data_IF_767474754626
#
_entry.id   IF_767474754626
#
_cell.length_a   1.000
_cell.length_b   1.000
_cell.length_c   1.000
_cell.angle_alpha   90.00
_cell.angle_beta   90.00
_cell.angle_gamma   90.00
#
_symmetry.space_group_name_H-M   'P 1'
#
loop_
_entity.id
_entity.type
_entity.pdbx_description
1 polymer ?
#
# COMPACT_ATOMS: atom_id res chain seq x y z
N UNK A 1 16.97 -1.15 -1.91
CA UNK A 1 17.22 -0.70 -3.38
C UNK A 1 16.04 -0.55 -4.20
N UNK A 2 16.14 0.28 -4.36
CA UNK A 2 15.13 0.95 -5.38
C UNK A 2 15.15 0.47 -6.95
N UNK A 3 13.76 0.01 -7.43
CA UNK A 3 13.96 0.23 -8.70
C UNK A 3 13.16 0.99 -9.61
N UNK A 4 13.56 1.70 -10.48
CA UNK A 4 12.85 2.97 -11.36
C UNK A 4 11.93 2.08 -11.91
N UNK A 5 10.43 2.27 -11.96
CA UNK A 5 9.64 1.59 -12.91
C UNK A 5 8.24 2.74 -13.37
N UNK A 6 8.34 2.89 -14.46
CA UNK A 6 7.39 3.88 -15.05
C UNK A 6 6.32 3.09 -15.33
N UNK A 7 4.95 4.04 -15.46
CA UNK A 7 3.73 3.25 -15.62
C UNK A 7 3.07 2.35 -14.83
N UNK A 8 3.46 1.93 -13.51
CA UNK A 8 3.15 1.10 -12.49
C UNK A 8 1.24 1.88 -12.09
N UNK A 9 0.72 0.60 -12.41
CA UNK A 9 -0.93 1.31 -12.33
C UNK A 9 -1.65 0.85 -10.87
N UNK A 10 -0.94 -0.61 -10.50
CA UNK A 10 -1.11 -1.10 -9.60
C UNK A 10 0.58 -1.79 -8.49
N UNK A 11 -0.25 -1.25 -7.26
CA UNK A 11 0.83 -1.91 -6.08
C UNK A 11 -0.28 -3.04 -5.51
N UNK A 12 0.18 -4.13 -5.54
CA UNK A 12 0.01 -5.15 -4.50
C UNK A 12 1.27 -5.33 -3.40
N UNK A 13 0.62 -4.67 -2.18
CA UNK A 13 1.10 -4.54 -1.31
C UNK A 13 0.96 -6.23 0.10
N UNK A 14 1.78 -7.24 0.29
CA UNK A 14 1.55 -8.35 1.13
C UNK A 14 2.34 -7.96 2.29
N UNK A 15 1.60 -8.16 3.29
CA UNK A 15 1.67 -8.04 4.96
C UNK A 15 1.99 -6.83 4.75
N UNK A 16 1.44 -6.28 6.02
CA UNK A 16 1.74 -5.00 7.37
C UNK A 16 3.29 -5.14 7.63
N UNK A 17 4.25 -5.98 7.45
CA UNK A 17 5.25 -6.31 7.55
C UNK A 17 6.31 -4.55 7.95
N UNK A 18 5.92 -3.49 7.40
CA UNK A 18 6.76 -2.16 6.79
C UNK A 18 5.90 -0.83 7.69
N UNK A 19 7.25 0.02 8.23
CA UNK A 19 6.49 0.86 8.92
C UNK A 19 5.90 1.83 7.73
N UNK A 20 5.03 2.50 8.59
CA UNK A 20 4.36 3.55 7.68
C UNK A 20 5.36 4.61 6.43
N UNK A 21 6.41 4.90 6.88
CA UNK A 21 6.75 5.48 6.08
C UNK A 21 7.46 4.61 4.01
N UNK A 22 8.18 3.42 4.89
CA UNK A 22 8.11 2.28 3.92
C UNK A 22 6.84 2.35 2.84
N UNK A 23 5.97 2.20 3.48
CA UNK A 23 4.74 1.64 2.77
C UNK A 23 4.08 2.44 1.74
N UNK A 24 4.57 3.93 2.12
CA UNK A 24 4.27 5.51 1.51
C UNK A 24 5.04 5.52 0.50
N UNK A 25 6.24 5.36 0.99
CA UNK A 25 7.28 5.27 -0.52
C UNK A 25 7.04 4.24 -1.66
N UNK A 26 6.46 2.48 -1.14
CA UNK A 26 6.16 2.13 -1.94
C UNK A 26 4.79 2.30 -2.80
N UNK A 27 4.19 2.69 -2.26
CA UNK A 27 2.83 3.27 -3.38
C UNK A 27 2.89 3.96 -3.97
N UNK A 28 3.76 5.42 -3.21
CA UNK A 28 4.36 6.26 -4.49
C UNK A 28 4.90 6.33 -5.59
N UNK A 29 5.58 4.96 -5.69
CA UNK A 29 5.85 4.10 -6.98
C UNK A 29 5.08 4.66 -7.91
N UNK A 30 4.15 3.95 -7.17
CA UNK A 30 2.09 4.05 -8.63
C UNK A 30 2.32 5.48 -8.92
N UNK A 31 1.72 5.88 -9.99
CA UNK A 31 1.19 6.74 -10.84
C UNK A 31 2.61 7.84 -10.54
N UNK A 32 4.06 7.37 -11.29
CA UNK A 32 5.16 8.00 -11.57
C UNK A 32 4.48 8.99 -12.85
N UNK A 33 3.95 10.53 -12.92
CA UNK A 33 3.33 11.19 -14.12
C UNK A 33 2.26 11.90 -13.81
N UNK A 34 2.39 13.01 -14.65
CA UNK A 34 1.59 13.87 -14.60
C UNK A 34 0.16 13.79 -15.03
N UNK A 35 -0.82 14.03 -13.77
CA UNK A 35 -2.34 13.09 -14.27
C UNK A 35 -2.34 11.46 -14.34
N UNK A 36 -1.61 11.03 -13.21
CA UNK A 36 -1.59 9.75 -14.01
C UNK A 36 -2.09 9.32 -12.50
N UNK A 37 -2.91 8.44 -12.45
CA UNK A 37 -3.50 7.50 -10.89
C UNK A 37 -3.19 5.94 -11.26
N UNK A 38 -3.42 5.84 -9.53
CA UNK A 38 -2.76 4.27 -9.73
C UNK A 38 -3.30 3.48 -8.34
N UNK A 39 -3.79 2.29 -8.27
CA UNK A 39 -4.35 1.78 -7.47
C UNK A 39 -3.04 0.71 -6.06
N UNK A 40 -3.26 1.30 -4.80
CA UNK A 40 -2.69 0.72 -3.42
C UNK A 40 -3.23 -0.58 -2.90
N UNK A 41 -3.02 -1.40 -3.01
CA UNK A 41 -3.81 -2.55 -2.63
C UNK A 41 -3.21 -3.03 -1.14
N UNK A 42 -2.91 -3.07 0.21
CA UNK A 42 -2.51 -3.49 1.04
C UNK A 42 -3.39 -4.51 1.83
N UNK A 43 -2.81 -5.85 1.88
CA UNK A 43 -3.83 -6.87 2.03
C UNK A 43 -2.89 -7.52 2.93
N UNK A 44 -3.66 -7.13 4.72
CA UNK A 44 -3.23 -7.00 5.93
C UNK A 44 -3.76 -8.35 6.40
N UNK A 45 -2.70 -8.91 7.47
CA UNK A 45 -3.78 -10.45 8.44
C UNK A 45 -4.88 -9.60 9.14
N UNK A 46 -5.79 -10.82 10.03
CA UNK A 46 -7.04 -9.88 10.57
C UNK A 46 -6.70 -9.85 11.90
N UNK A 47 -5.59 -10.08 12.23
CA UNK A 47 -5.08 -9.64 13.86
C UNK A 47 -4.68 -7.88 13.63
N UNK A 48 -5.13 -7.07 13.07
CA UNK A 48 -3.85 -5.86 12.78
C UNK A 48 -5.24 -4.92 13.05
N UNK A 49 -6.37 -5.52 13.13
CA UNK A 49 -8.08 -4.74 12.51
C UNK A 49 -9.07 -5.12 14.25
N UNK A 50 -8.10 -5.00 15.25
CA UNK A 50 -8.83 -5.17 16.61
C UNK A 50 -10.11 -4.33 16.54
N UNK A 51 -9.88 -2.71 16.37
CA UNK A 51 -10.55 -1.23 16.97
C UNK A 51 -11.62 -2.14 15.61
N UNK A 52 -11.91 -2.45 14.42
CA UNK A 52 -12.57 -2.52 13.54
C UNK A 52 -13.43 -3.53 14.25
N UNK A 53 -13.04 -4.58 14.64
CA UNK A 53 -14.06 -5.78 15.07
C UNK A 53 -14.63 -5.14 16.73
N UNK A 54 -13.99 -4.35 17.51
CA UNK A 54 -14.78 -4.05 18.45
C UNK A 54 -15.89 -2.58 18.24
N UNK A 55 -16.06 -1.92 16.59
CA UNK A 55 -16.70 -1.57 16.35
C UNK A 55 -17.84 -2.15 15.71
N UNK A 56 -18.09 -3.43 15.25
CA UNK A 56 -19.10 -4.80 14.77
C UNK A 56 -19.02 -5.18 15.45
N UNK A 57 -19.01 -5.44 16.91
CA UNK A 57 -19.96 -6.20 17.65
C UNK A 57 -21.08 -5.82 18.61
#
# INVERSE_FOLDING_TARGET
QGVDISDIEVIVQWRVTYPMNALWQRFGRAARGAGKEAIAVLLAEPKYFDDEKALTA
#
